data_IF_509658763489
#
_entry.id   IF_509658763489
#
_cell.length_a   1.000
_cell.length_b   1.000
_cell.length_c   1.000
_cell.angle_alpha   90.00
_cell.angle_beta   90.00
_cell.angle_gamma   90.00
#
_symmetry.space_group_name_H-M   'P 1'
#
loop_
_entity.id
_entity.type
_entity.pdbx_description
1 polymer ?
#
# COMPACT_ATOMS: atom_id res chain seq x y z
N UNK A 1 31.74 61.83 -30.24
CA UNK A 1 30.32 61.87 -29.32
C UNK A 1 29.52 61.41 -30.04
N UNK A 2 28.93 60.46 -29.50
CA UNK A 2 29.21 59.71 -28.07
C UNK A 2 28.88 58.42 -28.69
N UNK A 3 29.85 57.85 -27.62
CA UNK A 3 29.81 56.12 -27.27
C UNK A 3 28.65 55.82 -26.14
N UNK A 4 28.38 54.71 -26.26
CA UNK A 4 27.84 53.86 -25.69
C UNK A 4 26.21 54.47 -24.78
N UNK A 5 25.26 53.51 -24.62
CA UNK A 5 24.97 52.89 -23.43
C UNK A 5 24.46 51.38 -23.74
N UNK A 6 24.98 50.20 -23.58
CA UNK A 6 24.46 48.66 -23.85
C UNK A 6 23.89 48.42 -22.40
N UNK A 7 22.77 48.92 -21.49
CA UNK A 7 22.36 48.45 -20.33
C UNK A 7 22.50 47.19 -20.49
N UNK A 8 23.17 46.30 -19.57
CA UNK A 8 23.25 44.90 -19.48
C UNK A 8 21.60 44.33 -18.41
N UNK A 9 20.84 42.94 -18.48
CA UNK A 9 20.37 43.01 -17.97
C UNK A 9 20.01 42.07 -16.52
N UNK A 10 19.31 42.33 -15.79
CA UNK A 10 19.33 41.75 -14.58
C UNK A 10 19.32 40.82 -14.35
N UNK A 11 20.53 40.63 -13.59
CA UNK A 11 21.34 38.98 -13.20
C UNK A 11 20.59 38.74 -11.41
N UNK A 12 20.18 39.37 -10.79
CA UNK A 12 20.00 39.48 -9.50
C UNK A 12 18.82 38.20 -9.06
N UNK A 13 17.99 38.08 -9.99
CA UNK A 13 16.60 37.35 -9.84
C UNK A 13 16.85 36.17 -9.52
N UNK A 14 17.30 35.28 -10.00
CA UNK A 14 17.80 33.50 -10.88
C UNK A 14 17.64 33.07 -9.05
N UNK A 15 18.73 33.47 -8.20
CA UNK A 15 18.83 32.65 -7.13
C UNK A 15 17.56 32.55 -6.38
N UNK A 16 16.89 33.63 -5.73
CA UNK A 16 15.88 33.64 -5.51
C UNK A 16 14.50 33.08 -5.46
N UNK A 17 14.69 32.96 -7.18
CA UNK A 17 13.62 32.14 -7.86
C UNK A 17 13.54 30.74 -7.83
N UNK A 18 14.90 30.00 -7.19
CA UNK A 18 14.73 28.51 -7.72
C UNK A 18 14.88 28.09 -5.97
N UNK A 19 14.90 28.90 -4.92
CA UNK A 19 14.40 28.97 -3.52
C UNK A 19 13.11 28.65 -3.22
N UNK A 20 12.58 29.85 -4.07
CA UNK A 20 10.98 29.69 -4.20
C UNK A 20 10.22 28.36 -4.60
N UNK A 21 10.64 28.21 -5.97
CA UNK A 21 10.69 26.76 -6.60
C UNK A 21 10.47 25.65 -5.85
N UNK A 22 11.94 25.30 -5.27
CA UNK A 22 12.34 24.04 -4.32
C UNK A 22 11.23 24.37 -2.78
N UNK A 23 10.79 25.18 -2.53
CA UNK A 23 9.96 25.90 -0.86
C UNK A 23 8.78 25.24 -1.40
N UNK A 24 8.26 25.36 -2.98
CA UNK A 24 7.10 25.12 -3.07
C UNK A 24 6.70 23.47 -4.11
N UNK A 25 7.67 22.79 -4.36
CA UNK A 25 8.02 21.50 -4.51
C UNK A 25 8.12 20.71 -3.22
N UNK A 26 8.76 21.51 -2.29
CA UNK A 26 8.61 20.36 -1.24
C UNK A 26 7.24 20.47 -0.38
N UNK A 27 6.41 21.94 -0.19
CA UNK A 27 5.15 22.00 0.34
C UNK A 27 4.10 20.98 -0.57
N UNK A 28 4.10 20.66 -1.84
CA UNK A 28 3.49 19.79 -2.63
C UNK A 28 3.59 18.24 -2.29
N UNK A 29 4.94 18.05 -2.18
CA UNK A 29 5.43 16.69 -1.34
C UNK A 29 5.09 16.25 -0.58
N UNK A 30 5.31 17.31 0.69
CA UNK A 30 4.39 16.93 1.84
C UNK A 30 2.94 16.72 1.99
N UNK A 31 2.33 17.76 0.99
CA UNK A 31 0.95 17.59 0.81
C UNK A 31 0.69 16.38 0.20
N UNK A 32 1.35 15.89 -0.74
CA UNK A 32 1.07 14.66 -1.58
C UNK A 32 1.30 13.32 -0.45
N UNK A 33 1.89 13.10 0.23
CA UNK A 33 2.43 12.78 1.28
C UNK A 33 1.13 12.56 2.64
N UNK A 34 0.93 13.61 2.58
CA UNK A 34 -0.22 13.98 4.12
C UNK A 34 -1.40 13.43 3.25
N UNK A 35 -2.00 13.59 2.13
CA UNK A 35 -3.18 12.99 1.58
C UNK A 35 -2.71 12.09 1.44
N UNK A 36 -1.80 11.28 1.05
CA UNK A 36 -1.78 9.95 1.09
C UNK A 36 -1.85 9.05 2.10
N UNK A 37 -1.56 9.52 3.42
CA UNK A 37 -1.77 8.87 4.40
C UNK A 37 -2.96 9.31 5.00
N UNK A 38 -3.74 9.81 5.19
CA UNK A 38 -4.67 10.36 5.46
C UNK A 38 -6.29 10.24 4.79
N UNK A 39 -5.68 9.53 3.54
CA UNK A 39 -7.13 9.26 2.50
C UNK A 39 -6.99 7.55 2.94
N UNK A 40 -6.46 7.20 4.25
CA UNK A 40 -6.78 5.66 3.68
C UNK A 40 -6.36 4.73 2.41
N UNK A 41 -5.65 5.12 1.77
CA UNK A 41 -5.01 4.49 0.42
C UNK A 41 -4.45 2.87 0.57
N UNK A 42 -3.78 2.65 1.68
CA UNK A 42 -3.74 1.66 2.14
C UNK A 42 -4.86 1.14 2.75
N UNK A 43 -5.72 1.37 2.79
CA UNK A 43 -7.33 0.45 3.63
C UNK A 43 -7.47 0.03 1.89
N UNK A 44 -7.58 -1.00 1.32
CA UNK A 44 -8.24 -1.72 0.35
C UNK A 44 -9.54 -1.60 0.17
N UNK A 45 -10.31 -1.32 -0.76
CA UNK A 45 -11.65 -0.62 -1.11
C UNK A 45 -12.36 -2.00 -0.09
N UNK A 46 -12.91 -1.55 0.50
CA UNK A 46 -13.57 -2.64 1.66
C UNK A 46 -14.73 -2.99 0.74
N UNK A 47 -15.80 -2.27 0.31
CA UNK A 47 -16.89 -2.19 -0.50
C UNK A 47 -16.59 -2.96 -1.79
N UNK A 48 -15.26 -3.38 -2.43
CA UNK A 48 -15.54 -4.19 -3.78
C UNK A 48 -15.31 -5.49 -3.63
N UNK A 49 -16.19 -6.17 -4.11
CA UNK A 49 -16.57 -7.68 -4.22
C UNK A 49 -14.71 -7.91 -4.23
N UNK A 50 -14.11 -9.11 -3.70
CA UNK A 50 -12.87 -8.95 -4.06
C UNK A 50 -13.17 -10.54 -5.15
N UNK A 51 -12.51 -9.80 -6.10
CA UNK A 51 -12.49 -11.43 -7.07
C UNK A 51 -11.99 -12.88 -6.62
N UNK A 52 -13.05 -13.56 -6.76
CA UNK A 52 -12.50 -14.77 -6.23
C UNK A 52 -11.19 -15.19 -6.99
N UNK A 53 -9.93 -15.66 -6.65
CA UNK A 53 -8.77 -16.55 -6.93
C UNK A 53 -9.00 -17.26 -7.19
N UNK A 54 -9.23 -17.88 -7.72
CA UNK A 54 -9.63 -19.55 -8.20
C UNK A 54 -8.85 -20.57 -7.76
N UNK A 55 -8.91 -21.26 -6.90
CA UNK A 55 -7.85 -22.71 -6.47
C UNK A 55 -7.57 -23.39 -7.15
N UNK A 56 -5.99 -23.67 -7.43
CA UNK A 56 -5.70 -25.03 -8.25
C UNK A 56 -6.45 -26.24 -7.56
N UNK A 57 -7.35 -27.15 -8.05
CA UNK A 57 -7.53 -28.49 -7.52
C UNK A 57 -6.28 -28.97 -6.62
N UNK A 58 -7.30 -29.09 -5.83
CA UNK A 58 -6.13 -30.11 -4.82
C UNK A 58 -5.75 -32.02 -5.73
N UNK A 59 -4.63 -32.20 -5.48
CA UNK A 59 -4.32 -33.71 -5.99
C UNK A 59 -4.73 -34.66 -4.94
N UNK A 60 -5.59 -35.63 -5.64
CA UNK A 60 -6.33 -36.41 -4.57
C UNK A 60 -5.30 -37.25 -3.48
N UNK A 61 -3.97 -37.47 -4.20
CA UNK A 61 -2.33 -38.03 -2.64
C UNK A 61 -2.55 -36.94 -2.02
N UNK A 62 -3.07 -35.86 -1.97
CA UNK A 62 -3.25 -34.61 -0.67
C UNK A 62 -4.38 -35.11 0.08
N UNK A 63 -5.82 -35.80 -0.51
CA UNK A 63 -6.58 -35.65 0.50
C UNK A 63 -6.42 -36.81 1.47
N UNK A 64 -5.75 -36.45 2.51
CA UNK A 64 -4.94 -37.33 3.72
C UNK A 64 -4.81 -36.72 4.97
N UNK A 65 -4.36 -35.25 5.06
CA UNK A 65 -4.24 -34.89 6.30
C UNK A 65 -5.15 -33.45 6.62
N UNK A 66 -6.21 -33.92 6.77
CA UNK A 66 -7.09 -32.68 7.72
C UNK A 66 -6.33 -32.33 8.98
N UNK A 67 -5.44 -31.39 8.89
CA UNK A 67 -5.04 -30.37 9.82
C UNK A 67 -5.91 -29.32 10.46
N UNK A 68 -6.56 -29.50 11.39
CA UNK A 68 -6.95 -28.02 12.01
C UNK A 68 -6.21 -27.01 12.31
N UNK A 69 -6.33 -25.89 11.95
CA UNK A 69 -5.23 -24.77 11.94
C UNK A 69 -6.88 -23.56 12.39
N UNK A 70 -5.94 -22.79 13.15
CA UNK A 70 -6.81 -21.86 14.37
C UNK A 70 -5.69 -20.81 13.72
N UNK A 71 -6.07 -19.56 13.75
CA UNK A 71 -5.09 -18.42 13.36
C UNK A 71 -6.31 -17.32 14.00
N UNK A 72 -5.30 -16.58 14.55
CA UNK A 72 -5.94 -15.21 15.51
C UNK A 72 -5.33 -14.03 15.01
N UNK A 73 -6.20 -13.08 14.89
CA UNK A 73 -5.65 -11.27 13.85
C UNK A 73 -5.91 -10.43 14.66
N UNK A 74 -4.57 -9.91 15.13
CA UNK A 74 -3.93 -8.68 15.90
C UNK A 74 -3.85 -7.57 15.33
N UNK A 75 -3.66 -6.50 16.19
CA UNK A 75 -3.46 -5.18 15.57
C UNK A 75 -2.43 -5.00 16.50
N UNK A 76 -1.60 -3.97 16.00
CA UNK A 76 -0.04 -3.46 16.41
C UNK A 76 -0.25 -3.14 18.42
N UNK A 77 -1.98 -3.02 18.39
CA UNK A 77 -1.51 -2.80 19.74
C UNK A 77 -2.23 -3.94 20.43
N UNK A 78 -2.29 -5.11 19.84
CA UNK A 78 -3.05 -6.08 20.50
C UNK A 78 -4.28 -6.89 20.77
N UNK A 79 -5.00 -5.84 19.76
CA UNK A 79 -6.56 -5.27 19.76
C UNK A 79 -6.81 -6.78 19.25
N UNK A 80 -8.17 -7.28 18.85
CA UNK A 80 -8.41 -8.41 17.93
C UNK A 80 -9.17 -7.61 16.57
N UNK A 81 -8.43 -8.24 15.45
CA UNK A 81 -9.46 -7.71 14.69
C UNK A 81 -10.67 -8.38 13.59
N UNK A 82 -12.16 -8.10 14.15
CA UNK A 82 -12.70 -8.45 13.36
C UNK A 82 -13.30 -8.41 11.62
N UNK A 83 -13.74 -9.07 11.58
CA UNK A 83 -14.07 -9.86 9.53
C UNK A 83 -12.64 -9.51 8.48
N UNK A 84 -11.76 -10.06 9.13
CA UNK A 84 -10.41 -9.79 8.41
C UNK A 84 -10.26 -11.40 7.87
N UNK A 85 -10.27 -10.89 6.65
CA UNK A 85 -9.98 -12.02 5.86
C UNK A 85 -8.68 -12.87 5.82
N UNK A 86 -9.22 -14.21 6.41
CA UNK A 86 -7.58 -15.50 6.58
C UNK A 86 -7.60 -16.06 5.16
N UNK A 87 -7.02 -16.00 4.64
CA UNK A 87 -6.48 -16.98 3.65
C UNK A 87 -5.43 -17.54 3.67
N UNK A 88 -5.64 -19.35 3.47
CA UNK A 88 -4.73 -20.44 3.89
C UNK A 88 -4.13 -21.17 2.72
N UNK A 89 -2.94 -21.62 2.14
CA UNK A 89 -2.88 -21.84 1.27
C UNK A 89 -1.56 -23.37 1.83
N UNK A 90 -1.63 -24.42 1.53
CA UNK A 90 -0.75 -25.90 1.65
C UNK A 90 0.45 -25.29 1.03
N UNK A 91 1.63 -25.91 1.19
CA UNK A 91 2.55 -25.81 0.35
C UNK A 91 3.12 -27.15 0.13
N UNK A 92 3.50 -27.59 -1.01
CA UNK A 92 4.05 -28.74 -1.34
C UNK A 92 4.45 -29.34 -2.59
N UNK A 93 5.72 -29.64 -2.88
CA UNK A 93 6.49 -29.60 -3.87
C UNK A 93 6.80 -28.37 -4.75
N UNK A 94 7.03 -27.33 -3.54
CA UNK A 94 7.41 -25.82 -4.46
C UNK A 94 5.61 -24.91 -5.12
N UNK A 95 5.04 -26.07 -4.78
CA UNK A 95 3.80 -25.26 -5.26
C UNK A 95 2.62 -25.04 -3.96
N UNK A 96 1.43 -24.14 -4.24
CA UNK A 96 0.91 -23.66 -3.35
C UNK A 96 -0.57 -23.90 -4.18
N UNK A 97 -1.03 -24.77 -2.59
CA UNK A 97 -2.92 -25.24 -3.42
C UNK A 97 -3.48 -24.83 -1.79
N UNK A 98 -4.59 -24.21 -2.48
CA UNK A 98 -5.84 -23.26 -1.84
C UNK A 98 -6.48 -24.11 -0.80
N UNK A 99 -6.12 -24.06 0.54
CA UNK A 99 -6.90 -24.76 1.37
C UNK A 99 -7.89 -24.20 1.79
N UNK A 100 -8.05 -22.91 2.05
CA UNK A 100 -9.64 -22.42 2.69
C UNK A 100 -8.95 -21.08 2.86
N UNK A 101 -10.54 -20.28 3.06
CA UNK A 101 -10.95 -19.36 3.62
C UNK A 101 -12.14 -18.92 4.44
N UNK A 102 -11.64 -18.10 5.49
CA UNK A 102 -12.51 -18.03 6.96
C UNK A 102 -11.92 -16.22 7.07
N UNK A 103 -13.51 -15.47 7.55
CA UNK A 103 -13.44 -14.42 8.36
C UNK A 103 -13.39 -15.07 9.79
N UNK A 104 -12.67 -14.07 10.41
CA UNK A 104 -12.53 -13.95 11.80
C UNK A 104 -13.36 -13.57 12.43
N UNK A 105 -13.84 -13.64 13.70
CA UNK A 105 -14.85 -13.55 14.65
C UNK A 105 -14.29 -12.21 15.52
N UNK A 106 -14.90 -12.16 16.33
CA UNK A 106 -15.14 -10.93 17.28
C UNK A 106 -14.03 -10.81 18.03
N UNK A 107 -13.19 -12.60 18.30
CA UNK A 107 -12.24 -12.38 19.12
C UNK A 107 -10.96 -12.22 18.35
N UNK A 108 -11.05 -12.05 17.20
CA UNK A 108 -10.07 -12.21 16.26
C UNK A 108 -9.45 -13.48 15.30
#
# INVERSE_FOLDING_TARGET
MAEQDKQPAPEADRPARRSRLDTVLAVIAALVCFFAATTLRDVGPRFLPQAPIPAPPVPASAEGRAAELTATVRDEQGRPLQDATVRVFSMREDRAYFAGERKTDAAG
#
